data_IF_013846754254
#
_entry.id   IF_013846754254
#
_cell.length_a   1.000
_cell.length_b   1.000
_cell.length_c   1.000
_cell.angle_alpha   90.00
_cell.angle_beta   90.00
_cell.angle_gamma   90.00
#
_symmetry.space_group_name_H-M   'P 1'
#
loop_
_entity.id
_entity.type
_entity.pdbx_description
1 polymer ?
#
# COMPACT_ATOMS: atom_id res chain seq x y z
N UNK A 1 -1.82 8.30 34.02
CA UNK A 1 -3.02 7.94 35.44
C UNK A 1 -3.54 7.00 35.32
N UNK A 2 -2.79 5.81 35.45
CA UNK A 2 -3.48 4.72 34.87
C UNK A 2 -5.16 3.76 35.62
N UNK A 3 -5.97 4.07 34.86
CA UNK A 3 -7.66 3.88 35.39
C UNK A 3 -7.69 2.24 35.37
N UNK A 4 -7.40 1.34 35.86
CA UNK A 4 -8.25 0.06 35.95
C UNK A 4 -9.55 0.07 37.02
N UNK A 5 -10.78 0.22 35.60
CA UNK A 5 -12.16 -0.51 36.67
C UNK A 5 -12.56 -2.08 35.98
N UNK A 6 -12.45 -2.93 37.04
CA UNK A 6 -13.15 -4.05 36.83
C UNK A 6 -14.62 -4.19 37.10
N UNK A 7 -15.11 -4.08 36.25
CA UNK A 7 -17.12 -4.33 36.79
C UNK A 7 -17.37 -4.67 35.15
N UNK A 8 -18.66 -4.88 35.28
CA UNK A 8 -18.91 -5.15 33.48
C UNK A 8 -19.25 -4.34 32.74
N UNK A 9 -19.68 -2.96 33.13
CA UNK A 9 -19.65 -1.43 32.73
C UNK A 9 -18.48 -0.73 32.83
N UNK A 10 -17.45 -1.07 32.99
CA UNK A 10 -16.21 -0.03 33.45
C UNK A 10 -15.49 0.15 32.38
N UNK A 11 -15.51 -0.05 31.08
CA UNK A 11 -15.39 0.27 29.41
C UNK A 11 -16.23 0.87 28.57
N UNK A 12 -17.51 0.95 28.83
CA UNK A 12 -18.47 1.78 28.33
C UNK A 12 -18.05 3.22 28.10
N UNK A 13 -17.68 3.78 29.32
CA UNK A 13 -17.34 5.33 29.37
C UNK A 13 -16.11 5.73 28.28
N UNK A 14 -15.29 4.78 27.93
CA UNK A 14 -14.34 5.29 26.62
C UNK A 14 -15.03 5.63 25.19
N UNK A 15 -15.95 4.86 24.78
CA UNK A 15 -16.96 5.30 24.10
C UNK A 15 -16.77 6.95 23.40
N UNK A 16 -16.13 7.00 22.35
CA UNK A 16 -16.42 8.25 21.96
C UNK A 16 -15.28 9.16 22.75
N UNK A 17 -13.82 8.28 22.87
CA UNK A 17 -12.80 8.40 23.61
C UNK A 17 -11.84 8.57 22.21
N UNK A 18 -11.16 9.67 21.74
CA UNK A 18 -9.94 9.81 20.84
C UNK A 18 -8.71 8.89 21.43
N UNK A 19 -8.44 8.58 20.38
CA UNK A 19 -6.76 7.96 20.66
C UNK A 19 -5.62 7.96 19.73
N UNK A 20 -4.73 8.49 20.03
CA UNK A 20 -3.40 8.64 18.82
C UNK A 20 -2.95 7.10 18.39
N UNK A 21 -2.74 7.06 16.97
CA UNK A 21 -1.87 6.07 16.87
C UNK A 21 -1.21 6.31 15.81
N UNK A 22 -0.48 5.38 15.16
CA UNK A 22 1.04 5.23 14.46
C UNK A 22 0.37 6.33 13.06
N UNK A 23 -0.66 5.66 12.69
CA UNK A 23 -1.04 6.56 11.26
C UNK A 23 -2.05 7.77 11.08
N UNK A 24 -2.34 8.47 12.94
CA UNK A 24 -2.81 9.49 13.11
C UNK A 24 -4.53 9.34 14.63
N UNK A 25 -5.06 9.91 14.54
CA UNK A 25 -6.34 9.72 15.57
C UNK A 25 -7.15 9.18 15.13
N UNK A 26 -7.86 8.34 15.78
CA UNK A 26 -8.67 7.62 16.02
C UNK A 26 -9.94 7.75 17.31
N UNK A 27 -11.14 7.21 17.01
CA UNK A 27 -11.87 6.99 18.04
C UNK A 27 -12.66 5.93 18.30
N UNK A 28 -12.62 5.12 19.57
CA UNK A 28 -13.31 4.01 19.79
C UNK A 28 -14.88 4.39 19.65
N UNK A 29 -15.46 3.93 19.18
CA UNK A 29 -16.99 4.22 18.45
C UNK A 29 -17.65 3.14 19.32
N UNK A 30 -17.56 1.30 19.81
CA UNK A 30 -18.20 1.14 20.17
C UNK A 30 -17.19 -0.39 21.11
N UNK A 31 -18.02 -1.30 21.99
CA UNK A 31 -17.06 -2.52 22.73
C UNK A 31 -17.93 -3.41 22.06
N UNK A 32 -17.31 -4.37 21.00
CA UNK A 32 -17.53 -5.62 21.17
C UNK A 32 -17.88 -6.86 22.43
N UNK A 33 -16.51 -6.10 22.87
CA UNK A 33 -16.86 -7.13 24.24
C UNK A 33 -15.74 -6.68 25.29
N UNK A 34 -15.10 -7.14 26.54
CA UNK A 34 -14.36 -6.26 27.19
C UNK A 34 -13.10 -6.67 26.71
N UNK A 35 -12.42 -6.85 26.01
CA UNK A 35 -11.18 -7.27 25.04
C UNK A 35 -11.22 -6.17 23.71
N UNK A 36 -12.14 -6.38 22.94
CA UNK A 36 -12.00 -5.78 21.81
C UNK A 36 -13.19 -4.59 21.65
N UNK A 37 -13.00 -3.65 20.75
CA UNK A 37 -13.31 -2.39 20.37
C UNK A 37 -13.57 -1.87 19.02
N UNK A 38 -14.62 -1.48 18.63
CA UNK A 38 -14.52 -0.98 17.40
C UNK A 38 -14.09 -0.11 17.27
N UNK A 39 -13.35 0.94 16.22
CA UNK A 39 -12.35 2.32 16.44
C UNK A 39 -12.44 2.51 14.87
N UNK A 40 -12.72 4.01 14.56
CA UNK A 40 -12.93 4.87 13.49
C UNK A 40 -11.46 5.79 13.16
N UNK A 41 -10.77 5.39 12.19
CA UNK A 41 -9.65 6.48 12.19
C UNK A 41 -10.73 7.86 11.30
N UNK A 42 -9.87 8.95 11.42
CA UNK A 42 -10.17 10.46 10.92
C UNK A 42 -9.29 10.45 9.83
N UNK A 43 -8.69 10.27 9.60
CA UNK A 43 -7.68 10.54 8.20
C UNK A 43 -8.42 9.64 7.01
N UNK A 44 -8.56 8.48 7.46
CA UNK A 44 -8.95 7.60 6.37
C UNK A 44 -10.74 7.19 6.15
N UNK A 45 -11.32 7.72 7.31
CA UNK A 45 -12.68 6.99 8.07
C UNK A 45 -12.61 5.45 8.21
N UNK A 46 -11.46 5.36 7.74
CA UNK A 46 -11.45 3.49 7.96
C UNK A 46 -12.24 3.18 9.66
N UNK A 47 -12.50 1.51 9.43
CA UNK A 47 -13.51 1.43 10.38
C UNK A 47 -13.17 0.23 10.63
N UNK A 48 -13.08 -0.65 11.96
CA UNK A 48 -12.33 -1.59 12.17
C UNK A 48 -11.71 -2.03 13.83
N UNK A 49 -12.71 -3.64 13.90
CA UNK A 49 -12.16 -4.38 15.41
C UNK A 49 -10.78 -4.17 15.65
N UNK A 50 -10.23 -3.55 17.02
CA UNK A 50 -8.96 -4.21 17.32
C UNK A 50 -9.23 -4.46 18.72
N UNK A 51 -8.61 -4.90 19.74
CA UNK A 51 -8.01 -5.43 21.38
C UNK A 51 -7.70 -3.82 21.70
N UNK A 52 -7.95 -3.83 22.65
CA UNK A 52 -8.24 -2.26 23.83
C UNK A 52 -6.99 -2.47 24.06
N UNK A 53 -5.87 -3.17 24.25
CA UNK A 53 -4.36 -3.64 24.59
C UNK A 53 -3.71 -2.47 23.51
N UNK A 54 -4.14 -2.75 22.05
CA UNK A 54 -3.39 -2.05 20.88
C UNK A 54 -3.79 -0.48 20.75
N UNK A 55 -4.98 -0.37 21.21
CA UNK A 55 -5.41 0.80 21.48
C UNK A 55 -4.65 1.47 22.32
N UNK A 56 -4.74 1.41 23.85
CA UNK A 56 -3.62 1.31 24.55
C UNK A 56 -1.99 1.48 24.16
N UNK A 57 -1.83 0.98 23.49
CA UNK A 57 -0.13 0.76 23.07
C UNK A 57 -0.16 1.84 21.70
N UNK A 58 -1.11 2.55 21.18
CA UNK A 58 -1.02 2.99 19.94
C UNK A 58 -0.60 2.40 18.67
N UNK A 59 -0.88 0.95 18.85
CA UNK A 59 -0.61 0.06 17.66
C UNK A 59 -1.42 -0.54 16.81
N UNK A 60 -2.79 0.48 16.97
CA UNK A 60 -4.11 -0.11 16.29
C UNK A 60 -3.32 0.27 14.98
N UNK A 61 -3.72 -0.44 13.82
CA UNK A 61 -3.55 -0.31 12.61
C UNK A 61 -4.42 0.25 11.48
N UNK A 62 -4.36 1.27 10.70
CA UNK A 62 -5.00 1.69 9.57
C UNK A 62 -4.85 0.82 7.77
N UNK A 63 -4.99 -0.44 7.85
CA UNK A 63 -4.49 -0.48 6.44
C UNK A 63 -4.91 0.50 5.18
N UNK A 64 -5.12 1.82 4.93
CA UNK A 64 -6.06 2.14 4.34
C UNK A 64 -5.17 3.75 4.22
N UNK A 65 -4.55 3.77 5.49
CA UNK A 65 -3.76 5.11 5.44
C UNK A 65 -1.99 5.09 4.65
N UNK A 66 -2.03 5.96 3.62
CA UNK A 66 -0.69 6.28 2.83
C UNK A 66 0.18 6.53 3.58
N UNK A 67 1.14 5.42 3.52
CA UNK A 67 2.40 5.28 4.03
C UNK A 67 3.75 5.44 2.91
N UNK A 68 3.89 5.39 1.81
CA UNK A 68 4.08 5.36 1.14
C UNK A 68 3.84 6.24 0.01
N UNK A 69 5.12 7.42 -0.26
CA UNK A 69 5.15 8.15 -1.03
C UNK A 69 3.68 9.09 -0.48
N UNK A 70 2.86 9.15 0.22
CA UNK A 70 1.88 9.83 0.66
C UNK A 70 0.46 9.27 -0.17
N UNK A 71 0.33 8.22 -1.30
CA UNK A 71 -0.58 7.22 -2.10
C UNK A 71 -0.79 5.94 -1.97
N UNK A 72 1.04 5.36 -1.86
CA UNK A 72 0.62 4.11 -2.02
C UNK A 72 0.25 3.27 -0.42
N UNK A 73 -0.60 2.26 0.00
CA UNK A 73 -1.26 2.29 1.11
C UNK A 73 -1.28 0.35 0.88
N UNK A 74 -1.12 -0.32 2.45
CA UNK A 74 -1.47 -2.03 2.05
C UNK A 74 -2.28 -2.44 2.10
N UNK A 75 -3.26 -1.55 2.15
CA UNK A 75 -5.06 -2.42 2.00
C UNK A 75 -5.53 -3.67 2.50
N UNK A 76 -6.50 -4.09 3.01
CA UNK A 76 -7.00 -5.40 3.67
C UNK A 76 -7.43 -6.33 2.76
N UNK A 77 -6.02 -6.90 3.10
CA UNK A 77 -6.06 -8.59 2.63
C UNK A 77 -5.18 -9.34 3.33
N UNK A 78 -4.61 -10.50 1.99
CA UNK A 78 -3.82 -11.60 2.55
C UNK A 78 -2.08 -11.13 2.34
N UNK A 79 -2.21 -9.96 1.51
CA UNK A 79 -0.63 -9.97 0.82
C UNK A 79 -0.30 -9.10 2.31
N UNK A 80 1.14 -9.27 2.11
CA UNK A 80 1.97 -8.39 2.87
C UNK A 80 3.36 -8.51 3.23
N UNK A 81 3.85 -7.16 3.39
CA UNK A 81 5.60 -7.37 2.87
C UNK A 81 6.29 -8.11 3.33
N UNK A 82 6.13 -8.72 4.21
CA UNK A 82 6.70 -9.87 5.10
C UNK A 82 7.04 -10.79 4.02
N UNK A 83 5.53 -11.67 3.82
CA UNK A 83 5.80 -12.67 2.63
C UNK A 83 5.90 -12.52 1.37
N UNK A 84 5.45 -11.53 1.22
CA UNK A 84 5.17 -11.06 -0.65
C UNK A 84 6.60 -9.84 -0.51
N UNK A 85 7.72 -9.98 -0.03
CA UNK A 85 8.86 -9.05 -0.16
C UNK A 85 9.14 -8.66 -1.61
N UNK A 86 9.15 -9.86 -2.45
CA UNK A 86 9.78 -9.21 -3.94
C UNK A 86 8.54 -8.46 -4.45
N UNK A 87 7.57 -8.69 -4.39
CA UNK A 87 6.18 -7.45 -4.92
C UNK A 87 5.92 -6.47 -4.15
N UNK A 88 6.06 -6.10 -2.49
CA UNK A 88 6.62 -5.08 -1.92
C UNK A 88 7.32 -4.48 -2.69
N UNK A 89 8.79 -4.59 -2.62
CA UNK A 89 9.79 -3.88 -3.59
C UNK A 89 9.52 -2.62 -4.93
N UNK A 90 8.70 -4.10 -5.42
CA UNK A 90 8.64 -3.84 -6.89
C UNK A 90 7.93 -2.63 -6.78
N UNK A 91 6.41 -3.08 -6.38
CA UNK A 91 5.52 -1.88 -6.13
C UNK A 91 6.07 -0.74 -5.52
N UNK A 92 6.77 -0.69 -3.90
CA UNK A 92 7.09 0.50 -3.76
C UNK A 92 7.99 1.39 -4.57
N UNK A 93 9.22 0.77 -5.63
CA UNK A 93 9.72 1.56 -6.41
C UNK A 93 9.15 1.92 -6.93
N UNK A 94 8.00 1.15 -7.77
CA UNK A 94 7.00 2.01 -8.92
C UNK A 94 6.55 3.31 -8.33
N UNK A 95 6.00 3.17 -7.33
CA UNK A 95 5.21 4.24 -5.93
C UNK A 95 6.48 5.45 -6.47
N UNK A 96 7.76 4.91 -5.60
CA UNK A 96 8.44 5.89 -5.30
C UNK A 96 9.01 6.71 -6.61
N UNK A 97 9.44 5.98 -8.00
CA UNK A 97 9.94 6.36 -8.92
C UNK A 97 9.05 7.58 -9.60
N UNK A 98 7.51 7.75 -9.42
CA UNK A 98 6.48 8.56 -9.99
C UNK A 98 6.80 10.02 -9.06
N UNK A 99 6.32 9.21 -7.63
CA UNK A 99 5.54 10.09 -6.31
C UNK A 99 6.84 10.72 -5.14
N UNK A 100 7.89 10.24 -5.71
CA UNK A 100 9.02 10.84 -4.59
C UNK A 100 9.55 12.18 -4.56
N UNK A 101 9.00 13.11 -4.00
CA UNK A 101 9.39 14.74 -3.61
C UNK A 101 11.03 14.95 -2.92
N UNK A 102 10.95 14.38 -1.78
CA UNK A 102 11.74 14.40 -0.79
C UNK A 102 12.78 13.46 -1.39
N UNK A 103 13.95 14.03 -1.27
CA UNK A 103 15.73 13.90 -1.40
C UNK A 103 15.18 12.77 -2.90
N UNK A 104 14.71 13.30 -4.29
CA UNK A 104 14.21 12.55 -5.03
C UNK A 104 15.75 12.57 -5.79
N UNK A 105 15.98 10.85 -6.38
CA UNK A 105 17.16 10.76 -6.73
C UNK A 105 17.04 11.18 -8.46
N UNK A 106 18.48 11.57 -8.86
CA UNK A 106 18.11 11.74 -10.36
C UNK A 106 17.93 10.86 -11.02
N UNK A 107 18.04 10.08 -10.84
CA UNK A 107 17.16 9.10 -12.15
C UNK A 107 16.16 9.17 -12.08
N UNK A 108 15.06 9.64 -11.21
CA UNK A 108 13.74 9.68 -11.36
C UNK A 108 13.01 10.53 -12.20
N UNK A 109 14.22 11.61 -12.81
CA UNK A 109 13.85 12.72 -13.34
C UNK A 109 12.95 12.12 -14.37
N UNK A 110 13.21 11.17 -15.15
CA UNK A 110 12.64 10.66 -16.46
C UNK A 110 11.18 10.25 -15.93
N UNK A 111 10.83 10.17 -14.38
CA UNK A 111 9.52 9.73 -14.26
C UNK A 111 8.35 10.67 -14.24
N UNK A 112 8.76 12.14 -14.21
CA UNK A 112 8.13 13.44 -14.01
C UNK A 112 6.84 13.37 -15.36
N UNK A 113 6.16 13.54 -14.18
CA UNK A 113 4.59 13.30 -14.81
C UNK A 113 4.37 12.13 -14.68
N UNK A 114 4.71 10.71 -14.75
CA UNK A 114 4.71 9.72 -14.90
C UNK A 114 3.87 9.25 -13.23
N UNK A 115 2.46 8.69 -13.52
CA UNK A 115 1.69 8.32 -12.67
C UNK A 115 1.52 6.51 -11.98
N UNK A 116 0.99 6.47 -11.26
CA UNK A 116 -0.02 5.10 -10.99
C UNK A 116 -1.13 4.90 -11.24
N UNK A 117 -1.84 4.61 -11.73
CA UNK A 117 -3.57 4.07 -11.88
C UNK A 117 -3.76 3.71 -10.09
N UNK A 118 -4.82 4.54 -9.28
CA UNK A 118 -5.35 5.02 -8.38
C UNK A 118 -5.30 3.43 -7.55
N UNK A 119 -6.07 2.61 -8.40
CA UNK A 119 -6.38 0.84 -7.66
C UNK A 119 -5.09 0.62 -7.56
N UNK A 120 -4.13 0.79 -8.48
CA UNK A 120 -2.65 0.27 -7.91
C UNK A 120 -1.92 0.77 -6.97
N UNK A 121 -2.22 2.27 -6.42
CA UNK A 121 -1.92 2.42 -4.98
C UNK A 121 -1.86 2.00 -3.47
N UNK A 122 -3.10 0.82 -4.21
CA UNK A 122 -3.23 -0.84 -3.08
C UNK A 122 -2.73 -1.37 -3.26
N UNK A 123 -1.78 -1.99 -2.93
CA UNK A 123 -0.81 -3.12 -2.34
C UNK A 123 -1.45 -4.27 -2.72
N UNK A 124 -2.61 -4.71 -2.28
CA UNK A 124 -3.73 -5.98 -2.34
C UNK A 124 -4.10 -5.78 -3.74
N UNK A 125 -4.83 -4.87 -4.49
CA UNK A 125 -4.94 -5.06 -5.81
C UNK A 125 -3.81 -5.13 -6.55
N UNK A 126 -2.57 -4.58 -6.43
CA UNK A 126 -0.90 -4.46 -7.27
C UNK A 126 -0.71 -6.27 -7.56
N UNK A 127 -0.73 -6.81 -5.88
CA UNK A 127 -0.40 -8.00 -6.20
C UNK A 127 -1.65 -9.48 -7.23
N UNK A 128 -3.15 -8.78 -6.36
CA UNK A 128 -3.90 -9.43 -7.16
C UNK A 128 -3.83 -9.31 -8.86
N UNK A 129 -3.35 -8.09 -9.25
CA UNK A 129 -3.26 -8.06 -10.68
C UNK A 129 -1.99 -8.68 -11.42
N UNK A 130 -0.73 -8.13 -10.98
CA UNK A 130 0.26 -8.70 -11.74
C UNK A 130 0.39 -9.78 -11.87
N UNK A 131 -0.20 -11.35 -11.28
CA UNK A 131 -0.28 -12.37 -11.58
C UNK A 131 -0.90 -12.66 -12.85
N UNK A 132 -1.17 -11.58 -13.16
CA UNK A 132 -1.94 -11.60 -15.18
C UNK A 132 -1.28 -11.31 -15.86
N UNK A 133 -0.36 -10.61 -15.69
CA UNK A 133 0.70 -9.85 -16.35
C UNK A 133 1.50 -10.53 -17.33
N UNK A 134 1.70 -10.08 -18.80
CA UNK A 134 2.47 -10.73 -19.34
C UNK A 134 3.96 -11.24 -19.08
N UNK A 135 4.53 -12.31 -18.60
CA UNK A 135 5.96 -12.69 -17.91
C UNK A 135 6.27 -12.50 -16.61
N UNK A 136 4.60 -12.30 -15.80
CA UNK A 136 4.68 -12.81 -14.70
C UNK A 136 5.10 -14.18 -14.15
N UNK A 137 5.15 -14.89 -14.43
CA UNK A 137 5.57 -16.74 -14.37
C UNK A 137 7.05 -16.78 -15.05
N UNK A 138 7.43 -15.97 -15.98
CA UNK A 138 8.61 -15.80 -15.95
C UNK A 138 9.84 -14.79 -15.12
N UNK A 139 9.30 -13.53 -14.14
CA UNK A 139 9.57 -13.15 -13.72
C UNK A 139 9.66 -13.90 -12.02
N UNK A 140 8.55 -14.86 -11.76
CA UNK A 140 8.43 -15.49 -10.44
C UNK A 140 9.73 -16.91 -10.09
N UNK A 141 9.70 -17.30 -11.97
CA UNK A 141 10.92 -18.44 -11.68
C UNK A 141 11.94 -18.65 -12.20
N UNK A 142 12.36 -17.16 -12.31
CA UNK A 142 13.68 -17.11 -12.92
C UNK A 142 14.57 -15.95 -12.04
N UNK A 143 16.05 -16.21 -11.92
CA UNK A 143 16.73 -15.75 -11.21
C UNK A 143 17.06 -14.43 -11.54
N UNK A 144 17.24 -14.20 -13.01
CA UNK A 144 17.67 -13.10 -14.12
C UNK A 144 16.08 -11.89 -13.21
N UNK A 145 16.93 -10.64 -13.61
CA UNK A 145 16.77 -9.27 -12.97
C UNK A 145 15.17 -9.02 -14.44
N UNK A 146 14.11 -9.19 -14.02
CA UNK A 146 12.94 -8.49 -14.68
C UNK A 146 12.78 -7.52 -13.78
N UNK A 147 12.26 -6.34 -14.66
CA UNK A 147 11.53 -5.46 -14.37
C UNK A 147 10.00 -5.13 -14.77
N UNK A 148 9.02 -4.46 -13.76
CA UNK A 148 8.03 -4.29 -14.15
C UNK A 148 7.67 -2.69 -14.85
N UNK A 149 7.82 -2.57 -16.29
CA UNK A 149 7.39 -1.40 -17.28
C UNK A 149 6.13 -1.33 -18.11
N UNK A 150 6.01 -0.13 -18.37
CA UNK A 150 4.97 0.14 -18.95
C UNK A 150 4.97 0.56 -20.57
N UNK A 151 6.05 0.79 -20.70
CA UNK A 151 6.45 1.49 -22.35
C UNK A 151 6.05 0.66 -23.27
N UNK A 152 6.29 -0.49 -23.03
CA UNK A 152 6.28 -1.28 -24.31
C UNK A 152 4.45 -1.45 -25.18
N UNK A 153 3.79 -2.05 -23.35
CA UNK A 153 2.24 -1.88 -23.51
C UNK A 153 1.46 -1.04 -24.24
N UNK A 154 2.06 0.32 -23.53
CA UNK A 154 1.95 1.91 -24.07
C UNK A 154 1.87 1.69 -25.60
N UNK A 155 3.31 1.13 -26.07
CA UNK A 155 3.72 1.36 -27.31
C UNK A 155 2.59 0.74 -28.32
N UNK A 156 2.13 -0.52 -28.34
CA UNK A 156 1.56 -1.89 -28.65
C UNK A 156 -0.30 -1.18 -28.85
N UNK A 157 -0.69 0.15 -27.53
CA UNK A 157 -1.82 0.06 -26.93
C UNK A 157 -2.11 1.74 -27.46
N UNK A 158 -0.97 2.43 -28.25
CA UNK A 158 -0.96 3.58 -29.09
C UNK A 158 -0.96 4.48 -27.66
N UNK A 159 -0.99 4.55 -26.50
CA UNK A 159 -1.42 5.28 -25.48
C UNK A 159 0.28 6.02 -25.10
N UNK A 160 0.06 7.61 -24.23
CA UNK A 160 1.00 7.86 -23.94
C UNK A 160 1.88 7.30 -22.73
N UNK A 161 3.07 6.76 -22.68
CA UNK A 161 3.86 6.23 -21.83
C UNK A 161 3.78 7.17 -20.04
N UNK A 162 2.77 7.33 -20.08
CA UNK A 162 2.66 8.07 -18.05
C UNK A 162 1.86 7.51 -17.32
N UNK A 163 1.57 6.51 -17.66
CA UNK A 163 0.87 5.81 -16.38
C UNK A 163 0.81 4.44 -16.09
N UNK A 164 1.59 4.19 -15.03
CA UNK A 164 1.39 2.70 -14.81
C UNK A 164 0.09 1.74 -14.13
N UNK A 165 -0.48 1.11 -14.84
CA UNK A 165 -1.19 0.16 -14.74
C UNK A 165 -1.67 -1.40 -15.10
N UNK A 166 -2.60 -2.16 -14.37
CA UNK A 166 -2.62 -3.40 -15.35
C UNK A 166 -2.59 -3.34 -16.82
N UNK A 167 -3.44 -2.91 -17.42
CA UNK A 167 -3.43 -2.58 -19.01
C UNK A 167 -2.24 -1.87 -19.72
N UNK A 168 -1.82 -1.47 -18.64
CA UNK A 168 -0.32 -0.39 -19.45
C UNK A 168 1.25 -1.82 -19.23
N UNK A 169 0.99 -2.75 -18.09
CA UNK A 169 2.70 -2.93 -18.06
C UNK A 169 2.41 -4.42 -18.35
N UNK A 170 3.35 -5.06 -18.04
CA UNK A 170 4.25 -6.00 -18.09
C UNK A 170 5.76 -6.12 -17.52
N UNK A 171 6.09 -7.58 -17.43
CA UNK A 171 7.26 -7.91 -16.74
C UNK A 171 8.47 -8.39 -18.04
N UNK A 172 9.43 -7.51 -17.80
CA UNK A 172 10.57 -7.10 -18.92
C UNK A 172 12.12 -7.85 -18.67
N UNK A 173 12.60 -8.55 -18.73
CA UNK A 173 14.17 -8.51 -18.58
C UNK A 173 14.86 -7.03 -18.73
N UNK A 174 15.54 -6.80 -17.77
CA UNK A 174 16.23 -5.55 -17.86
C UNK A 174 16.95 -5.12 -19.24
N UNK A 175 17.57 -6.27 -19.82
CA UNK A 175 17.90 -6.13 -21.44
C UNK A 175 16.91 -5.88 -22.85
N UNK A 176 15.55 -6.67 -22.01
CA UNK A 176 14.72 -5.94 -23.37
C UNK A 176 14.02 -4.58 -22.81
N UNK A 177 13.86 -4.51 -21.05
CA UNK A 177 13.08 -2.98 -21.14
C UNK A 177 14.59 -1.85 -21.60
N UNK A 178 15.66 -2.23 -21.28
CA UNK A 178 16.80 -1.22 -21.61
C UNK A 178 16.73 -0.58 -23.32
N UNK A 179 16.50 -1.78 -24.02
CA UNK A 179 16.35 -2.12 -25.85
C UNK A 179 15.27 -0.98 -25.84
N UNK A 180 14.00 -1.34 -24.72
CA UNK A 180 13.10 -0.50 -25.49
C UNK A 180 13.09 0.90 -25.09
N UNK A 181 13.73 1.74 -24.38
CA UNK A 181 13.96 2.68 -23.84
C UNK A 181 14.88 3.33 -24.68
N UNK A 182 15.86 2.94 -25.25
CA UNK A 182 16.34 3.58 -25.92
C UNK A 182 15.90 4.19 -27.10
N UNK A 183 14.63 3.85 -27.93
CA UNK A 183 13.67 3.99 -28.78
C UNK A 183 12.97 5.09 -28.95
#
# INVERSE_FOLDING_TARGET
MSLYFNGPYASHHLIGTEIDTQHGKATITEFYDKREVWIKFHNTGYETTTTIYRVNAGTASDPTHPTVCGVGFMGEGEYNSATHEREYHMWNNMIRRCYQVANRPKEFKSYEGVTVATDWHNFQNFCEDIQWLIGYDDWLENEERYEIDKDLMCAALKLPKKVYSKETCCFLTASENSSIARK
#
